data_IF_543090308054
#
_entry.id   IF_543090308054
#
_cell.length_a   1.000
_cell.length_b   1.000
_cell.length_c   1.000
_cell.angle_alpha   90.00
_cell.angle_beta   90.00
_cell.angle_gamma   90.00
#
_symmetry.space_group_name_H-M   'P 1'
#
loop_
_entity.id
_entity.type
_entity.pdbx_description
1 polymer ?
#
# COMPACT_ATOMS: atom_id res chain seq x y z
N UNK A 1 -9.96 8.53 -9.63
CA UNK A 1 -9.76 8.98 -8.29
C UNK A 1 -8.50 7.68 -7.36
N UNK A 2 -7.82 8.42 -6.80
CA UNK A 2 -6.70 7.49 -5.94
C UNK A 2 -8.00 7.26 -4.31
N UNK A 3 -7.95 5.40 -4.63
CA UNK A 3 -8.55 4.69 -3.49
C UNK A 3 -8.03 4.04 -2.26
N UNK A 4 -7.02 5.71 -1.93
CA UNK A 4 -6.11 5.50 -0.80
C UNK A 4 -6.61 5.04 0.74
N UNK A 5 -7.74 5.42 0.69
CA UNK A 5 -8.27 5.53 2.10
C UNK A 5 -8.76 3.83 1.98
N UNK A 6 -9.36 3.32 1.42
CA UNK A 6 -9.77 1.86 1.32
C UNK A 6 -8.98 1.45 2.12
N UNK A 7 -7.67 0.70 2.43
CA UNK A 7 -6.79 -0.39 3.19
C UNK A 7 -6.91 0.31 4.42
N UNK A 8 -6.86 1.71 4.85
CA UNK A 8 -7.35 2.00 6.35
C UNK A 8 -8.50 1.50 6.81
N UNK A 9 -9.71 1.78 5.97
CA UNK A 9 -11.16 1.01 6.16
C UNK A 9 -11.10 0.15 6.54
N UNK A 10 -10.33 -0.59 5.72
CA UNK A 10 -10.16 -2.32 5.54
C UNK A 10 -9.89 -2.83 7.26
N UNK A 11 -8.38 -2.22 7.70
CA UNK A 11 -7.02 -2.63 8.70
C UNK A 11 -8.85 -2.30 9.84
N UNK A 12 -9.32 -1.27 9.77
CA UNK A 12 -10.47 -0.77 11.12
C UNK A 12 -11.17 -1.93 11.04
N UNK A 13 -11.87 -2.47 10.00
CA UNK A 13 -12.91 -3.34 9.88
C UNK A 13 -12.41 -4.92 10.68
N UNK A 14 -11.03 -5.12 10.30
CA UNK A 14 -10.36 -6.31 10.98
C UNK A 14 -10.03 -6.27 12.60
N UNK A 15 -9.58 -4.66 12.75
CA UNK A 15 -9.75 -4.46 14.22
C UNK A 15 -10.78 -4.89 14.96
N UNK A 16 -12.07 -4.43 14.04
CA UNK A 16 -13.14 -4.34 14.84
C UNK A 16 -13.46 -5.68 15.58
N UNK A 17 -13.65 -6.68 14.45
CA UNK A 17 -13.79 -8.04 14.81
C UNK A 17 -12.74 -8.44 15.61
N UNK A 18 -11.11 -8.40 15.33
CA UNK A 18 -10.07 -8.70 16.39
C UNK A 18 -10.99 -8.45 17.67
N UNK A 19 -11.32 -6.89 18.28
CA UNK A 19 -11.58 -6.43 19.30
C UNK A 19 -13.18 -6.89 19.62
N UNK A 20 -14.23 -7.66 18.84
CA UNK A 20 -15.09 -8.36 19.38
C UNK A 20 -14.72 -9.62 20.06
N UNK A 21 -13.56 -10.58 19.39
CA UNK A 21 -13.28 -11.62 19.70
C UNK A 21 -12.87 -11.44 21.18
N UNK A 22 -11.80 -10.34 21.33
CA UNK A 22 -11.71 -9.91 22.63
C UNK A 22 -12.56 -9.99 23.72
N UNK A 23 -13.31 -9.20 23.11
CA UNK A 23 -14.52 -8.09 24.53
C UNK A 23 -15.38 -9.88 24.40
N UNK A 24 -15.78 -10.64 23.56
CA UNK A 24 -16.22 -12.38 24.16
C UNK A 24 -15.40 -13.49 24.42
N UNK A 25 -14.29 -12.77 25.21
CA UNK A 25 -13.45 -14.17 25.60
C UNK A 25 -12.66 -15.21 24.45
N UNK A 26 -12.97 -14.74 22.95
CA UNK A 26 -12.45 -16.40 22.09
C UNK A 26 -11.42 -15.84 22.11
N UNK A 27 -10.84 -15.31 22.31
CA UNK A 27 -9.24 -14.63 22.41
C UNK A 27 -9.05 -13.97 23.47
N UNK A 28 -7.47 -13.55 23.98
CA UNK A 28 -6.94 -13.29 24.99
C UNK A 28 -6.32 -11.92 24.05
N UNK A 29 -6.52 -10.26 25.20
CA UNK A 29 -6.35 -9.64 24.14
C UNK A 29 -4.85 -8.93 23.84
N UNK A 30 -4.54 -8.76 22.43
CA UNK A 30 -3.78 -8.54 21.88
C UNK A 30 -2.92 -10.04 21.09
N UNK A 31 -3.30 -11.12 21.32
CA UNK A 31 -2.89 -12.22 20.54
C UNK A 31 -2.96 -12.11 19.67
N UNK A 32 -4.00 -11.70 18.21
CA UNK A 32 -3.90 -11.53 17.47
C UNK A 32 -3.64 -10.32 16.57
N UNK A 33 -2.69 -10.34 15.88
CA UNK A 33 -2.21 -9.05 15.11
C UNK A 33 -2.31 -9.10 13.48
N UNK A 34 -2.15 -8.22 13.08
CA UNK A 34 -2.26 -8.82 11.41
C UNK A 34 -1.02 -7.95 10.63
N UNK A 35 -1.06 -8.81 9.72
CA UNK A 35 0.17 -8.85 8.69
C UNK A 35 -0.65 -8.57 7.21
N UNK A 36 -0.12 -8.03 6.44
CA UNK A 36 -0.40 -7.45 5.20
C UNK A 36 1.20 -8.12 4.70
N UNK A 37 0.98 -9.56 4.78
CA UNK A 37 1.48 -10.51 4.03
C UNK A 37 1.78 -10.70 2.42
N UNK A 38 0.81 -9.64 2.02
CA UNK A 38 0.18 -8.96 0.44
C UNK A 38 -0.40 -7.85 -0.01
N UNK A 39 0.46 -6.87 0.13
CA UNK A 39 -0.21 -5.62 -1.30
C UNK A 39 0.92 -5.21 -2.26
N UNK A 40 -0.09 -4.27 -2.58
CA UNK A 40 0.84 -3.78 -3.79
C UNK A 40 -0.23 -2.31 -4.24
N UNK A 41 0.07 -1.84 -5.09
CA UNK A 41 -0.68 -0.52 -5.16
C UNK A 41 -1.19 -0.71 -7.06
N UNK A 42 -0.60 -1.49 -7.45
CA UNK A 42 -1.28 -2.33 -8.72
C UNK A 42 -2.12 -4.04 -8.87
N UNK A 43 -2.89 -4.23 -8.75
CA UNK A 43 -3.39 -5.61 -8.48
C UNK A 43 -2.90 -6.58 -9.31
N UNK A 44 -2.68 -8.10 -9.31
CA UNK A 44 -2.37 -8.61 -9.93
C UNK A 44 -3.75 -9.14 -10.59
N UNK A 45 -4.37 -8.62 -11.42
CA UNK A 45 -5.36 -8.96 -12.56
C UNK A 45 -4.88 -10.04 -13.60
N UNK A 46 -5.61 -10.78 -13.14
CA UNK A 46 -5.75 -11.98 -14.69
C UNK A 46 -6.77 -12.36 -14.44
N UNK A 47 -8.03 -11.45 -14.71
CA UNK A 47 -8.69 -11.63 -15.80
C UNK A 47 -9.20 -12.91 -16.86
N UNK A 48 -9.81 -13.67 -16.74
CA UNK A 48 -9.80 -15.01 -17.33
C UNK A 48 -8.66 -16.01 -17.43
N UNK A 49 -7.69 -15.73 -16.46
CA UNK A 49 -7.44 -16.97 -16.04
C UNK A 49 -7.13 -18.10 -15.22
N UNK A 50 -7.46 -18.96 -15.32
CA UNK A 50 -7.84 -20.14 -14.73
C UNK A 50 -7.07 -20.62 -13.28
N UNK A 51 -7.68 -20.42 -12.92
CA UNK A 51 -7.86 -20.46 -11.29
C UNK A 51 -7.49 -21.93 -10.20
N UNK A 52 -8.28 -22.76 -11.02
CA UNK A 52 -8.71 -24.28 -10.37
C UNK A 52 -8.20 -25.25 -11.20
N UNK A 53 -7.95 -25.26 -12.52
CA UNK A 53 -7.55 -26.18 -13.64
C UNK A 53 -6.30 -25.91 -13.75
N UNK A 54 -6.01 -27.23 -14.88
CA UNK A 54 -4.69 -27.43 -15.27
C UNK A 54 -4.41 -25.88 -16.56
N UNK A 55 -3.39 -25.49 -16.72
CA UNK A 55 -3.18 -24.41 -17.78
C UNK A 55 -2.59 -24.89 -18.30
N UNK A 56 -2.80 -25.18 -19.94
CA UNK A 56 -1.81 -25.30 -20.92
C UNK A 56 -1.64 -23.78 -21.44
N UNK A 57 0.12 -24.23 -21.66
CA UNK A 57 0.78 -22.71 -21.40
C UNK A 57 1.16 -22.72 -23.21
N UNK A 58 0.91 -24.07 -24.27
CA UNK A 58 0.57 -23.75 -25.49
C UNK A 58 -1.04 -23.58 -25.84
N UNK A 59 -2.06 -22.91 -25.75
CA UNK A 59 -3.03 -22.57 -25.78
C UNK A 59 -3.22 -21.19 -26.30
N UNK A 60 -3.37 -20.55 -27.67
CA UNK A 60 -3.70 -19.24 -28.00
C UNK A 60 -3.89 -18.40 -26.87
N UNK A 61 -5.43 -19.07 -26.43
CA UNK A 61 -5.76 -17.45 -25.20
C UNK A 61 -4.83 -17.68 -24.07
N UNK A 62 -4.52 -18.45 -23.59
CA UNK A 62 -3.46 -18.24 -22.38
C UNK A 62 -2.48 -17.47 -22.93
N UNK A 63 -1.61 -18.05 -23.99
CA UNK A 63 0.20 -17.04 -24.31
C UNK A 63 -1.13 -15.46 -24.39
N UNK A 64 -2.40 -14.88 -25.16
CA UNK A 64 -2.95 -13.79 -25.46
C UNK A 64 -3.07 -13.46 -23.64
N UNK A 65 -3.29 -13.86 -22.92
CA UNK A 65 -3.48 -13.82 -21.58
C UNK A 65 -2.27 -13.30 -20.87
N UNK A 66 -1.31 -14.07 -21.09
CA UNK A 66 -0.14 -13.83 -20.38
C UNK A 66 0.58 -12.81 -21.29
N UNK A 67 0.57 -12.30 -22.55
CA UNK A 67 1.29 -10.95 -22.96
C UNK A 67 0.53 -10.05 -22.69
N UNK A 68 -0.93 -10.10 -22.16
CA UNK A 68 -1.61 -8.94 -21.46
C UNK A 68 -1.05 -8.73 -20.18
N UNK A 69 -0.50 -9.34 -19.26
CA UNK A 69 0.06 -8.97 -17.88
C UNK A 69 1.51 -8.58 -18.16
N UNK A 70 2.08 -8.74 -19.07
CA UNK A 70 3.44 -8.07 -19.39
C UNK A 70 3.55 -6.83 -19.27
N UNK A 71 2.49 -6.05 -19.45
CA UNK A 71 1.80 -4.71 -19.33
C UNK A 71 2.90 -4.40 -18.60
N UNK A 72 2.68 -4.66 -17.28
CA UNK A 72 2.96 -4.28 -15.78
C UNK A 72 4.15 -4.48 -15.45
N UNK A 73 5.21 -4.94 -16.62
CA UNK A 73 6.64 -5.32 -16.52
C UNK A 73 7.13 -4.12 -16.90
N UNK A 74 6.32 -3.25 -18.04
CA UNK A 74 6.99 -1.74 -18.76
C UNK A 74 6.92 -0.82 -17.15
N UNK A 75 7.96 -0.02 -16.74
CA UNK A 75 8.65 0.39 -16.15
C UNK A 75 8.37 1.93 -16.31
N UNK A 76 7.88 2.55 -17.46
CA UNK A 76 6.97 3.68 -17.57
C UNK A 76 5.68 3.93 -17.04
N UNK A 77 5.05 2.89 -16.97
CA UNK A 77 3.65 2.94 -15.96
C UNK A 77 3.62 3.30 -14.51
N UNK A 78 4.45 3.11 -13.91
CA UNK A 78 4.89 3.42 -12.99
C UNK A 78 5.10 4.93 -12.57
N UNK A 79 4.70 5.50 -12.07
CA UNK A 79 4.29 7.56 -11.68
C UNK A 79 4.26 7.67 -10.47
N UNK A 80 4.02 9.33 -9.93
CA UNK A 80 3.94 9.45 -9.07
C UNK A 80 2.46 8.99 -8.49
N UNK A 81 1.63 8.81 -8.48
CA UNK A 81 0.28 8.36 -8.05
C UNK A 81 0.67 7.30 -7.17
N UNK A 82 1.38 6.33 -8.04
CA UNK A 82 2.09 4.96 -7.18
C UNK A 82 3.04 5.24 -6.26
N UNK A 83 3.78 6.38 -6.14
CA UNK A 83 4.51 6.49 -4.47
C UNK A 83 3.72 7.10 -3.86
N UNK A 84 2.79 8.24 -4.36
CA UNK A 84 1.85 9.06 -3.30
C UNK A 84 0.85 7.41 -2.43
N UNK A 85 0.02 6.50 -3.31
CA UNK A 85 -0.51 5.52 -3.32
C UNK A 85 0.24 4.55 -1.91
N UNK A 86 1.36 4.30 -2.51
CA UNK A 86 2.39 3.55 -1.34
C UNK A 86 2.29 4.12 -0.01
N UNK A 87 2.87 5.62 0.04
CA UNK A 87 3.18 6.36 1.08
C UNK A 87 1.69 6.21 1.90
N UNK A 88 0.31 6.18 1.44
CA UNK A 88 -1.03 6.73 2.26
C UNK A 88 -1.04 5.09 2.63
N UNK A 89 -0.79 3.86 2.18
CA UNK A 89 -0.90 2.44 2.35
C UNK A 89 0.02 2.33 3.56
N UNK A 90 1.60 3.36 3.68
CA UNK A 90 2.22 2.98 5.02
C UNK A 90 1.73 3.68 5.94
N UNK A 91 1.56 4.88 5.62
CA UNK A 91 0.94 5.79 6.70
C UNK A 91 -0.13 5.02 7.41
N UNK A 92 -1.09 4.56 6.67
CA UNK A 92 -2.49 3.48 7.35
C UNK A 92 -2.26 2.41 8.07
N UNK A 93 -1.13 1.74 7.81
CA UNK A 93 0.10 0.78 8.47
C UNK A 93 0.67 1.49 10.33
N UNK A 94 0.97 2.42 9.97
CA UNK A 94 1.51 3.23 10.88
C UNK A 94 1.04 3.62 11.85
N UNK A 95 -0.07 4.40 11.59
CA UNK A 95 -1.52 4.64 12.38
C UNK A 95 -1.92 4.01 13.26
N UNK A 96 -1.83 2.27 12.60
CA UNK A 96 -2.53 1.32 12.93
C UNK A 96 -1.53 0.52 14.10
N UNK A 97 -0.09 0.34 14.08
CA UNK A 97 1.27 -0.37 14.53
C UNK A 97 0.49 -1.07 15.43
N UNK A 98 0.03 -0.53 16.45
CA UNK A 98 -0.81 -1.48 17.84
C UNK A 98 -1.28 -2.60 17.11
N UNK A 99 -2.09 -2.96 15.69
CA UNK A 99 -2.40 -4.54 15.24
C UNK A 99 -1.72 -4.86 14.28
N UNK A 100 -0.80 -3.62 13.74
CA UNK A 100 -0.99 -4.13 11.89
C UNK A 100 0.99 -4.28 12.47
N UNK A 101 1.27 -5.55 12.64
CA UNK A 101 2.71 -5.44 13.20
C UNK A 101 3.76 -6.04 11.61
N UNK A 102 3.14 -6.42 10.57
CA UNK A 102 3.73 -6.38 9.27
C UNK A 102 3.19 -5.63 8.17
N UNK A 103 4.29 -5.85 7.01
CA UNK A 103 3.94 -5.60 5.93
C UNK A 103 4.38 -5.65 4.86
N UNK A 104 4.05 -6.93 3.59
CA UNK A 104 5.10 -7.09 2.89
C UNK A 104 4.73 -6.81 1.69
N UNK A 105 5.37 -6.31 1.03
CA UNK A 105 4.93 -5.81 -0.89
C UNK A 105 5.30 -7.11 -1.43
N UNK A 106 4.41 -7.25 -2.36
CA UNK A 106 4.17 -8.81 -3.54
C UNK A 106 4.01 -7.90 -4.67
N UNK A 107 5.18 -8.65 -5.51
CA UNK A 107 6.06 -8.62 -5.51
C UNK A 107 7.58 -7.30 -4.59
N UNK A 108 8.49 -8.17 -4.40
CA UNK A 108 10.05 -7.33 -4.94
C UNK A 108 10.90 -6.70 -5.61
N UNK A 109 10.91 -7.63 -7.06
CA UNK A 109 11.45 -7.46 -8.16
C UNK A 109 10.15 -7.53 -9.57
N UNK A 110 10.90 -7.11 -10.23
CA UNK A 110 9.99 -7.37 -11.94
C UNK A 110 8.76 -7.16 -11.54
N UNK A 111 7.70 -7.36 -12.20
CA UNK A 111 6.36 -7.91 -12.28
C UNK A 111 5.90 -6.21 -11.93
N UNK A 112 5.02 -6.77 -11.08
CA UNK A 112 4.73 -4.98 -10.09
C UNK A 112 5.52 -4.63 -8.97
N UNK A 113 6.50 -5.08 -8.43
CA UNK A 113 7.43 -4.83 -7.24
C UNK A 113 8.51 -3.32 -7.70
N UNK A 114 9.29 -2.82 -6.68
CA UNK A 114 9.61 -1.55 -6.88
C UNK A 114 10.83 -1.20 -7.50
N UNK A 115 11.47 -3.06 -7.75
CA UNK A 115 12.57 -3.08 -8.39
C UNK A 115 12.39 -3.86 -9.63
N UNK A 116 12.05 -2.96 -10.95
CA UNK A 116 12.90 -3.71 -12.23
C UNK A 116 14.70 -3.84 -12.68
N UNK A 117 14.62 -5.30 -13.21
CA UNK A 117 15.73 -5.91 -13.16
C UNK A 117 15.91 -6.73 -14.17
N UNK A 118 16.75 -5.77 -15.55
CA UNK A 118 17.15 -6.38 -17.09
C UNK A 118 18.25 -6.64 -17.63
N UNK A 119 18.87 -6.62 -18.26
CA UNK A 119 19.86 -7.32 -18.87
C UNK A 119 20.94 -5.79 -18.87
N UNK A 120 20.40 -4.65 -19.17
CA UNK A 120 21.77 -3.24 -18.77
C UNK A 120 21.80 -2.77 -17.37
N UNK A 121 20.72 -3.75 -16.35
CA UNK A 121 20.53 -2.58 -15.01
C UNK A 121 19.52 -3.36 -14.45
N UNK A 122 19.02 -1.74 -13.48
CA UNK A 122 17.94 -1.81 -12.94
C UNK A 122 17.18 -0.31 -12.30
N UNK A 123 15.85 0.05 -12.87
CA UNK A 123 15.33 1.18 -12.69
C UNK A 123 14.49 -0.04 -11.81
N UNK A 124 14.84 1.43 -10.54
CA UNK A 124 13.78 1.75 -9.37
C UNK A 124 12.47 3.17 -9.83
N UNK A 125 11.44 1.84 -9.48
CA UNK A 125 10.02 2.85 -9.62
C UNK A 125 9.78 3.45 -9.15
N UNK A 126 8.75 4.23 -9.11
CA UNK A 126 8.24 5.37 -7.79
C UNK A 126 8.00 4.90 -6.26
N UNK A 127 7.15 3.96 -6.66
CA UNK A 127 7.01 3.21 -5.01
C UNK A 127 8.62 2.94 -4.36
N UNK A 128 9.52 2.65 -5.12
CA UNK A 128 10.94 2.05 -4.68
C UNK A 128 11.17 3.32 -3.41
N UNK A 129 11.22 4.29 -3.93
CA UNK A 129 11.95 6.03 -3.63
C UNK A 129 11.00 6.17 -2.63
N UNK A 130 9.72 5.99 -2.17
CA UNK A 130 8.60 6.08 -1.07
C UNK A 130 9.20 4.67 0.38
N UNK A 131 9.34 3.23 -0.52
CA UNK A 131 9.25 2.37 0.50
C UNK A 131 11.12 2.72 0.94
N UNK A 132 12.38 3.26 0.27
CA UNK A 132 13.94 4.02 1.27
C UNK A 132 13.68 4.80 1.86
N UNK A 133 12.21 5.88 1.65
CA UNK A 133 12.43 7.03 2.55
C UNK A 133 11.84 6.61 3.79
N UNK A 134 10.30 5.59 3.83
CA UNK A 134 10.34 5.11 5.27
C UNK A 134 10.82 3.92 5.58
N UNK A 135 12.01 3.58 5.13
CA UNK A 135 12.71 2.90 6.01
C UNK A 135 13.65 3.74 6.31
N UNK A 136 14.59 4.59 5.91
CA UNK A 136 15.41 5.48 6.37
C UNK A 136 14.73 6.75 7.20
N UNK A 137 13.44 7.30 7.33
CA UNK A 137 13.64 8.91 7.86
C UNK A 137 12.62 7.86 8.74
N UNK A 138 12.43 7.40 9.34
CA UNK A 138 11.05 7.57 10.28
C UNK A 138 12.26 7.23 11.41
N UNK A 139 11.18 7.50 12.68
CA UNK A 139 11.54 7.34 14.19
C UNK A 139 10.63 6.73 14.76
N UNK A 140 10.93 6.27 15.79
CA UNK A 140 10.59 4.91 16.36
C UNK A 140 9.68 5.26 16.84
N UNK A 141 8.36 6.13 17.43
CA UNK A 141 7.57 6.11 17.91
C UNK A 141 6.07 6.61 17.22
N UNK A 142 5.25 6.32 16.17
CA UNK A 142 4.14 6.93 16.09
C UNK A 142 3.23 7.59 16.79
N UNK A 143 3.15 9.20 16.49
CA UNK A 143 2.32 10.09 17.06
C UNK A 143 0.82 9.93 16.78
N UNK A 144 0.08 10.36 17.39
CA UNK A 144 -1.39 10.93 16.93
C UNK A 144 -1.27 11.96 15.98
N UNK A 145 -1.94 12.22 15.08
CA UNK A 145 -2.25 13.70 13.94
C UNK A 145 -3.44 13.28 13.95
N UNK A 146 -4.14 15.01 14.43
CA UNK A 146 -5.21 15.28 14.05
C UNK A 146 -5.55 15.95 12.60
N UNK A 147 -5.46 15.51 11.65
CA UNK A 147 -5.95 16.20 9.95
C UNK A 147 -6.99 16.53 9.61
N UNK A 148 -6.93 18.23 9.63
CA UNK A 148 -8.29 18.89 8.63
C UNK A 148 -7.91 19.31 7.32
N UNK A 149 -8.73 18.83 6.35
CA UNK A 149 -7.84 18.95 5.21
C UNK A 149 -9.84 18.76 4.39
N UNK A 150 -9.95 19.41 3.12
CA UNK A 150 -10.63 19.54 2.16
C UNK A 150 -10.74 17.95 1.32
N UNK A 151 -11.54 17.89 0.68
CA UNK A 151 -11.78 16.30 0.06
C UNK A 151 -11.81 16.36 -1.39
N UNK A 152 -10.73 15.50 -2.17
CA UNK A 152 -11.27 15.67 -3.81
C UNK A 152 -12.18 14.43 -3.41
N UNK A 153 -13.51 15.12 -4.57
CA UNK A 153 -14.72 14.01 -4.71
C UNK A 153 -14.81 13.62 -6.59
N UNK A 154 -15.13 12.07 -6.58
CA UNK A 154 -15.16 11.86 -8.20
C UNK A 154 -16.55 10.63 -7.81
N UNK A 155 -17.39 11.05 -8.11
CA UNK A 155 -18.97 10.59 -8.53
C UNK A 155 -19.05 10.48 -6.63
N UNK A 156 -19.13 8.90 -6.18
CA UNK A 156 -19.48 8.44 -4.76
C UNK A 156 -18.08 8.42 -3.83
N UNK A 157 -16.89 7.86 -4.54
CA UNK A 157 -15.66 8.30 -4.37
C UNK A 157 -14.92 9.69 -4.12
N UNK A 158 -14.60 9.22 -2.58
CA UNK A 158 -13.97 10.88 -1.97
C UNK A 158 -12.67 10.60 -1.54
N UNK A 159 -11.64 11.33 -0.98
CA UNK A 159 -10.69 10.82 -0.20
C UNK A 159 -9.81 12.49 0.22
N UNK A 160 -9.29 12.86 1.28
CA UNK A 160 -8.83 13.80 2.20
C UNK A 160 -7.51 14.01 0.72
N UNK A 161 -7.54 15.53 0.64
CA UNK A 161 -6.47 15.91 0.16
C UNK A 161 -4.90 15.70 0.53
N UNK A 162 -4.94 16.30 2.08
CA UNK A 162 -3.58 15.74 3.35
C UNK A 162 -3.77 14.33 3.29
N UNK A 163 -3.07 13.52 3.52
CA UNK A 163 -2.14 12.48 4.82
C UNK A 163 -1.22 12.66 5.52
N UNK A 164 -1.42 12.72 6.38
CA UNK A 164 0.22 12.65 7.05
C UNK A 164 0.33 11.34 8.31
N UNK A 165 1.59 11.19 8.97
CA UNK A 165 1.66 10.43 9.89
C UNK A 165 2.94 11.49 10.51
N UNK A 166 2.78 11.82 12.08
CA UNK A 166 4.25 12.32 12.92
C UNK A 166 4.77 10.76 13.19
N UNK A 167 6.20 10.83 13.18
CA UNK A 167 7.24 9.99 13.80
C UNK A 167 7.82 10.68 15.19
N UNK A 168 8.05 10.36 15.83
CA UNK A 168 8.80 10.84 17.25
C UNK A 168 9.72 10.22 18.06
N UNK A 169 11.22 10.43 18.39
CA UNK A 169 12.12 9.95 18.32
C UNK A 169 12.13 9.79 20.38
N UNK A 170 13.12 9.01 20.63
CA UNK A 170 13.09 9.11 22.10
C UNK A 170 13.32 10.61 22.74
N UNK A 171 13.64 11.25 22.16
CA UNK A 171 13.77 12.61 22.93
C UNK A 171 12.86 13.65 22.40
N UNK A 172 11.75 13.30 21.98
CA UNK A 172 10.83 13.63 21.75
C UNK A 172 10.67 14.82 20.07
N UNK A 173 11.89 14.80 19.81
CA UNK A 173 11.49 15.36 18.29
C UNK A 173 10.88 14.91 17.21
N UNK A 174 10.33 15.35 16.47
CA UNK A 174 9.14 15.25 15.41
C UNK A 174 9.63 15.29 14.22
N UNK A 175 9.00 14.33 13.24
CA UNK A 175 9.10 14.44 11.75
C UNK A 175 7.81 14.30 11.33
N UNK A 176 7.49 14.90 10.26
CA UNK A 176 6.28 14.96 9.94
C UNK A 176 6.29 14.40 8.30
N UNK A 177 5.48 13.11 8.18
CA UNK A 177 5.29 12.71 6.64
C UNK A 177 3.93 12.93 5.94
N UNK A 178 3.97 14.01 4.96
CA UNK A 178 2.72 14.44 4.50
C UNK A 178 3.08 14.39 2.65
N UNK A 179 1.42 13.53 2.84
CA UNK A 179 1.22 13.56 1.35
C UNK A 179 0.06 14.54 0.96
N UNK A 180 0.20 15.18 -0.23
CA UNK A 180 -0.47 16.18 -0.85
C UNK A 180 -1.06 15.23 -2.12
N UNK A 181 -2.38 15.05 -2.55
CA UNK A 181 -3.07 14.55 -3.34
C UNK A 181 -3.67 15.39 -4.42
N UNK A 182 -3.82 16.38 -4.14
CA UNK A 182 -4.24 17.55 -5.07
C UNK A 182 -3.37 17.47 -6.48
N UNK A 183 -4.10 17.00 -7.45
CA UNK A 183 -3.53 17.19 -8.77
C UNK A 183 -2.84 18.19 -9.28
N UNK A 184 -2.72 19.50 -8.59
CA UNK A 184 -2.47 20.87 -9.19
C UNK A 184 -1.82 21.79 -8.42
N UNK A 185 -2.57 21.38 -7.04
CA UNK A 185 -2.14 22.82 -5.80
C UNK A 185 -1.36 22.37 -5.40
N UNK A 186 -0.25 23.21 -5.38
CA UNK A 186 0.74 23.02 -3.80
C UNK A 186 0.07 23.56 -2.79
N UNK A 187 1.00 22.86 -1.65
CA UNK A 187 0.90 23.10 -0.04
C UNK A 187 0.85 24.51 -0.16
#
# INVERSE_FOLDING_TARGET
MMLSEKPESYIRSVISQIKTAETKGQIEKGKIKIAFDEWNLRSWHHPGFQRFEKVDYDDPEIIKLIEARDISLEPSIYNLSDALFSASFLNSCLRNSEYVTMANIAPLVNQTGPLYVYPEGIVKRTHFHTLEMYVNDLEKFVGRVDINSSKLTNGKDSVSVIDAIATVNKSGEKWLFLVNRHPSKKL
#
